data_IF_397265380041
#
_entry.id   IF_397265380041
#
_cell.length_a   1.000
_cell.length_b   1.000
_cell.length_c   1.000
_cell.angle_alpha   90.00
_cell.angle_beta   90.00
_cell.angle_gamma   90.00
#
_symmetry.space_group_name_H-M   'P 1'
#
loop_
_entity.id
_entity.type
_entity.pdbx_description
1 polymer ?
#
# COMPACT_ATOMS: atom_id res chain seq x y z
N UNK A 1 -6.55 6.79 8.90
CA UNK A 1 -5.04 6.56 8.35
C UNK A 1 -5.18 8.04 7.26
N UNK A 2 -4.40 8.44 7.10
CA UNK A 2 -3.46 9.43 6.35
C UNK A 2 -2.54 8.96 5.53
N UNK A 3 -2.95 8.72 4.20
CA UNK A 3 -1.86 8.11 3.04
C UNK A 3 -0.86 8.75 3.15
N UNK A 4 -1.02 10.41 2.81
CA UNK A 4 -0.12 11.25 2.63
C UNK A 4 0.79 11.12 3.69
N UNK A 5 0.03 11.53 4.46
CA UNK A 5 0.83 11.87 5.92
C UNK A 5 2.26 10.86 5.89
N UNK A 6 1.42 9.49 6.10
CA UNK A 6 2.12 7.91 6.52
C UNK A 6 3.26 8.00 5.15
N UNK A 7 3.51 8.40 3.98
CA UNK A 7 4.24 8.37 2.98
C UNK A 7 5.40 9.24 3.27
N UNK A 8 5.06 10.79 3.37
CA UNK A 8 5.74 11.41 3.82
C UNK A 8 6.72 11.19 5.09
N UNK A 9 6.54 10.43 6.00
CA UNK A 9 7.34 10.22 7.33
C UNK A 9 7.73 9.00 6.65
N UNK A 10 7.69 7.93 6.17
CA UNK A 10 8.26 6.94 5.18
C UNK A 10 9.49 7.00 4.53
N UNK A 11 9.26 8.05 3.86
CA UNK A 11 10.11 8.75 2.47
C UNK A 11 11.19 9.47 3.87
N UNK A 12 11.26 10.05 4.56
CA UNK A 12 11.84 10.48 5.80
C UNK A 12 12.62 9.62 6.08
N UNK A 13 11.84 8.71 6.86
CA UNK A 13 12.92 7.45 7.33
C UNK A 13 13.72 7.17 6.31
N UNK A 14 13.51 6.82 5.57
CA UNK A 14 14.16 5.51 4.13
C UNK A 14 15.89 6.52 4.08
N UNK A 15 15.54 7.78 4.25
CA UNK A 15 16.42 9.33 4.04
C UNK A 15 17.42 8.95 5.27
N UNK A 16 16.56 8.82 6.32
CA UNK A 16 17.53 8.72 7.57
C UNK A 16 18.43 7.64 8.06
N UNK A 17 17.80 6.03 6.97
CA UNK A 17 17.90 5.02 7.24
C UNK A 17 19.48 4.73 6.49
N UNK A 18 19.56 5.52 5.53
CA UNK A 18 20.77 5.68 4.70
C UNK A 18 21.85 6.40 5.89
N UNK A 19 21.61 6.65 6.68
CA UNK A 19 22.83 7.06 7.85
C UNK A 19 22.50 6.34 8.93
N UNK A 20 21.52 5.36 8.85
CA UNK A 20 22.02 4.57 9.84
C UNK A 20 20.82 4.20 10.66
N UNK A 21 20.36 2.63 10.51
CA UNK A 21 18.80 2.44 11.28
C UNK A 21 18.71 2.84 12.64
N UNK A 22 19.37 2.65 13.64
CA UNK A 22 18.93 3.42 14.70
C UNK A 22 18.14 4.54 15.08
N UNK A 23 19.32 5.31 14.19
CA UNK A 23 18.12 7.14 14.12
C UNK A 23 17.08 6.43 13.47
N UNK A 24 17.06 5.74 12.63
CA UNK A 24 15.95 6.04 11.59
C UNK A 24 14.33 5.43 12.48
N UNK A 25 15.14 4.29 13.16
CA UNK A 25 13.73 3.62 13.74
C UNK A 25 13.58 4.16 15.05
N UNK A 26 14.16 4.94 15.37
CA UNK A 26 13.95 6.45 16.58
C UNK A 26 12.49 7.33 16.26
N UNK A 27 13.29 7.42 15.01
CA UNK A 27 12.25 9.15 14.35
C UNK A 27 11.04 8.18 13.74
N UNK A 28 10.96 7.46 13.61
CA UNK A 28 9.42 6.27 13.21
C UNK A 28 8.88 5.63 13.75
N UNK A 29 9.36 5.62 14.79
CA UNK A 29 8.83 4.92 16.78
C UNK A 29 8.15 6.09 17.32
N UNK A 30 8.60 7.39 17.25
CA UNK A 30 8.36 8.43 17.79
C UNK A 30 7.17 9.02 17.41
N UNK A 31 6.90 9.18 15.78
CA UNK A 31 6.19 9.41 15.03
C UNK A 31 4.86 8.61 14.69
N UNK A 32 5.39 7.55 15.13
CA UNK A 32 3.87 6.58 15.29
C UNK A 32 3.45 6.51 16.34
N UNK A 33 4.19 6.33 17.81
CA UNK A 33 3.77 7.09 18.97
C UNK A 33 3.11 8.24 19.39
N UNK A 34 2.89 9.51 18.36
CA UNK A 34 2.39 10.61 18.33
C UNK A 34 1.39 10.05 18.00
N UNK A 35 0.92 10.01 16.92
CA UNK A 35 -0.56 9.47 16.46
C UNK A 35 -0.89 7.93 15.82
N UNK A 36 -0.71 6.79 16.33
CA UNK A 36 -0.98 5.52 16.10
C UNK A 36 -2.23 5.75 14.63
N UNK A 37 -3.28 6.44 14.82
CA UNK A 37 -4.14 6.15 14.22
C UNK A 37 -4.32 6.89 12.67
N UNK A 38 -2.91 7.09 12.80
CA UNK A 38 -2.42 8.06 11.17
C UNK A 38 -1.68 7.03 10.23
N UNK A 39 -1.05 5.77 10.94
CA UNK A 39 -0.54 5.12 10.57
C UNK A 39 -1.14 3.49 9.95
N UNK A 40 -0.16 2.74 8.99
CA UNK A 40 -1.37 1.27 8.44
C UNK A 40 -0.15 0.14 8.26
N UNK A 41 -0.51 -0.76 7.53
CA UNK A 41 0.70 -1.66 8.07
C UNK A 41 1.70 -1.67 7.31
N UNK A 42 2.28 -0.31 6.57
CA UNK A 42 3.53 -0.27 6.12
C UNK A 42 4.22 0.20 6.84
N UNK A 43 3.86 1.43 8.00
CA UNK A 43 4.67 1.94 9.31
C UNK A 43 5.38 0.57 9.97
N UNK A 44 4.09 -0.28 10.19
CA UNK A 44 4.51 -1.72 11.33
C UNK A 44 5.53 -2.09 10.76
N UNK A 45 5.33 -2.57 9.48
CA UNK A 45 6.37 -3.28 8.52
C UNK A 45 8.00 -2.77 8.33
N UNK A 46 8.21 -1.24 8.39
CA UNK A 46 8.86 -0.79 8.70
C UNK A 46 9.68 -0.64 9.61
N UNK A 47 8.85 -0.67 11.09
CA UNK A 47 9.28 -0.64 12.21
C UNK A 47 10.37 -1.68 12.82
N UNK A 48 9.48 -2.90 11.86
CA UNK A 48 10.12 -4.46 11.82
C UNK A 48 11.15 -4.26 11.27
N UNK A 49 11.07 -4.01 10.35
CA UNK A 49 13.03 -3.73 9.52
C UNK A 49 13.66 -3.72 10.15
N UNK A 50 13.60 -1.61 10.72
CA UNK A 50 14.34 -1.25 11.15
C UNK A 50 14.81 -2.06 12.56
N UNK A 51 13.68 -2.50 12.87
CA UNK A 51 14.45 -3.28 14.17
C UNK A 51 15.46 -4.36 14.56
N UNK A 52 15.31 -5.12 13.25
CA UNK A 52 15.97 -6.24 12.72
C UNK A 52 17.26 -5.81 12.50
N UNK A 53 17.46 -4.74 11.73
CA UNK A 53 18.45 -4.20 11.37
C UNK A 53 19.69 -3.58 12.37
N UNK A 54 18.58 -3.62 13.74
CA UNK A 54 19.27 -2.98 14.92
C UNK A 54 19.37 -4.39 15.76
N UNK A 55 19.35 -5.63 15.63
CA UNK A 55 19.76 -7.02 15.99
C UNK A 55 17.99 -7.12 17.32
N UNK A 56 17.33 -5.96 17.10
CA UNK A 56 16.73 -6.02 18.50
C UNK A 56 15.17 -7.05 18.04
N UNK A 57 15.31 -8.19 18.65
CA UNK A 57 14.35 -9.22 17.94
C UNK A 57 13.04 -9.03 18.45
N UNK A 58 13.17 -8.84 19.91
CA UNK A 58 11.81 -8.74 20.53
C UNK A 58 10.94 -6.93 20.00
N UNK A 59 11.74 -6.02 19.55
CA UNK A 59 10.63 -5.27 18.85
C UNK A 59 10.29 -5.74 17.57
N UNK A 60 11.00 -6.15 16.75
CA UNK A 60 10.61 -6.89 15.38
C UNK A 60 9.79 -7.47 15.64
N UNK A 61 9.49 -8.77 16.76
CA UNK A 61 8.15 -9.68 17.33
C UNK A 61 7.18 -8.84 17.59
N UNK A 62 7.51 -7.60 18.71
CA UNK A 62 5.97 -6.99 18.55
C UNK A 62 5.71 -5.63 17.59
N UNK A 63 6.25 -5.60 16.74
CA UNK A 63 5.57 -4.83 15.59
C UNK A 63 4.80 -5.76 14.62
N UNK A 64 5.68 -7.22 14.61
CA UNK A 64 4.84 -7.81 13.45
C UNK A 64 3.46 -8.54 14.35
N UNK A 65 3.65 -8.50 15.92
CA UNK A 65 2.84 -9.19 16.51
C UNK A 65 1.32 -8.13 16.54
N UNK A 66 1.86 -6.70 16.51
CA UNK A 66 0.99 -5.59 16.45
C UNK A 66 -0.08 -5.40 15.52
N UNK A 67 0.94 -5.58 14.09
CA UNK A 67 -0.01 -6.07 12.65
C UNK A 67 -0.90 -6.96 12.60
N UNK A 68 -0.38 -8.11 12.37
CA UNK A 68 -0.83 -9.39 12.43
C UNK A 68 -1.97 -9.98 13.20
N UNK A 69 -1.95 -10.16 14.64
CA UNK A 69 -2.91 -10.39 15.82
C UNK A 69 -3.77 -9.22 16.15
N UNK A 70 -3.02 -8.18 16.53
CA UNK A 70 -4.13 -6.94 17.08
C UNK A 70 -4.95 -6.33 15.78
N UNK A 71 -4.31 -5.60 14.86
CA UNK A 71 -4.88 -5.10 13.86
C UNK A 71 -5.40 -6.03 12.61
N UNK A 72 -5.09 -6.87 12.72
CA UNK A 72 -5.72 -8.13 11.62
C UNK A 72 -4.94 -7.89 10.44
N UNK A 73 -4.14 -6.86 10.23
CA UNK A 73 -3.60 -6.99 9.20
C UNK A 73 -3.09 -8.47 8.63
N UNK A 74 -2.58 -8.08 7.01
CA UNK A 74 -1.48 -8.91 6.59
C UNK A 74 -0.60 -8.61 5.51
N UNK A 75 0.65 -9.01 5.26
CA UNK A 75 1.71 -8.78 4.36
C UNK A 75 1.37 -10.39 2.76
N UNK A 76 1.81 -9.85 1.81
CA UNK A 76 2.30 -10.91 0.84
C UNK A 76 3.42 -11.05 1.07
N UNK A 77 3.36 -12.75 0.99
CA UNK A 77 4.49 -14.07 1.61
C UNK A 77 5.53 -13.44 1.62
N UNK A 78 6.16 -12.80 0.27
CA UNK A 78 7.84 -12.54 0.10
C UNK A 78 8.14 -11.04 1.26
N UNK A 79 7.20 -9.89 1.83
CA UNK A 79 7.72 -9.56 2.26
C UNK A 79 7.77 -9.81 4.08
N UNK A 80 7.63 -10.78 4.22
CA UNK A 80 8.20 -11.32 5.41
C UNK A 80 9.30 -12.55 5.49
N UNK A 81 9.32 -12.61 4.08
CA UNK A 81 10.64 -13.42 3.65
C UNK A 81 11.98 -12.25 3.90
N UNK A 82 11.69 -11.04 4.10
CA UNK A 82 12.74 -9.89 3.77
C UNK A 82 14.55 -10.30 4.54
N UNK A 83 15.10 -10.12 4.24
CA UNK A 83 16.30 -10.19 4.56
C UNK A 83 16.39 -9.49 5.96
N UNK A 84 15.95 -8.26 6.59
CA UNK A 84 15.90 -7.51 7.71
C UNK A 84 15.39 -8.60 8.51
N UNK A 85 14.34 -9.34 8.59
CA UNK A 85 13.66 -9.95 9.59
C UNK A 85 14.21 -11.98 9.59
N UNK A 86 15.32 -11.75 8.73
CA UNK A 86 16.26 -13.19 8.97
C UNK A 86 16.56 -13.67 10.34
N UNK A 87 16.21 -13.11 11.07
CA UNK A 87 17.39 -12.97 12.72
C UNK A 87 15.77 -13.93 13.27
N UNK A 88 14.98 -13.56 12.98
CA UNK A 88 13.88 -14.81 13.48
C UNK A 88 13.13 -15.80 12.40
N UNK A 89 13.94 -16.28 11.40
CA UNK A 89 13.37 -17.04 10.19
C UNK A 89 12.82 -18.82 11.31
N UNK A 90 13.93 -18.82 12.25
CA UNK A 90 13.53 -20.02 13.55
C UNK A 90 12.89 -19.73 14.28
N UNK A 91 12.48 -18.86 14.74
CA UNK A 91 10.95 -18.36 16.04
C UNK A 91 10.10 -18.74 15.48
N UNK A 92 9.62 -19.86 16.42
CA UNK A 92 8.13 -20.20 16.75
C UNK A 92 6.75 -19.12 16.64
N UNK A 93 7.20 -18.19 17.02
CA UNK A 93 6.15 -17.40 17.31
C UNK A 93 6.25 -16.35 15.70
N UNK A 94 7.13 -16.11 15.21
CA UNK A 94 7.43 -15.41 14.29
C UNK A 94 6.03 -16.53 12.95
N UNK A 95 7.17 -17.75 12.78
CA UNK A 95 6.66 -19.12 12.03
C UNK A 95 5.13 -18.88 12.31
N UNK A 96 4.40 -18.60 13.72
CA UNK A 96 3.47 -18.54 13.55
C UNK A 96 2.83 -17.07 13.65
N UNK A 97 2.83 -15.88 13.28
CA UNK A 97 2.38 -15.02 12.71
C UNK A 97 2.12 -14.86 10.96
N UNK A 98 3.47 -15.25 10.54
CA UNK A 98 3.84 -15.71 8.78
C UNK A 98 2.66 -16.49 8.56
N UNK A 99 2.10 -17.69 8.89
CA UNK A 99 1.53 -18.57 8.51
C UNK A 99 -0.16 -17.87 8.68
N UNK A 100 -0.32 -17.02 9.63
CA UNK A 100 -1.60 -16.44 9.74
C UNK A 100 -1.60 -15.14 8.88
N UNK A 101 -0.35 -14.57 8.52
CA UNK A 101 -0.30 -13.72 7.50
C UNK A 101 -0.09 -14.08 6.14
N UNK A 102 -0.09 -15.19 5.68
CA UNK A 102 -0.01 -16.26 4.64
C UNK A 102 -1.47 -16.81 4.44
N UNK A 103 -2.31 -16.86 4.88
CA UNK A 103 -3.65 -17.42 5.07
C UNK A 103 -4.53 -16.32 4.66
N UNK A 104 -4.33 -14.94 5.27
CA UNK A 104 -5.40 -14.25 4.71
C UNK A 104 -4.78 -13.58 3.81
N UNK A 105 -3.84 -13.33 3.11
CA UNK A 105 -3.45 -13.10 2.05
C UNK A 105 -3.80 -14.00 1.03
N UNK A 106 -4.16 -15.11 0.79
CA UNK A 106 -4.19 -16.60 0.25
C UNK A 106 -5.78 -16.05 -0.05
N UNK A 107 -6.35 -15.64 0.65
CA UNK A 107 -7.84 -15.23 1.09
C UNK A 107 -8.18 -14.23 0.15
N UNK A 108 -7.60 -12.84 0.51
CA UNK A 108 -7.90 -11.89 -0.26
C UNK A 108 -7.34 -12.06 -1.34
N UNK A 109 -6.40 -12.44 -2.03
CA UNK A 109 -6.15 -13.01 -3.85
C UNK A 109 -7.12 -13.57 -4.06
N UNK A 110 -7.84 -15.01 -3.37
CA UNK A 110 -8.83 -15.18 -4.05
C UNK A 110 -9.84 -14.70 -4.46
N UNK A 111 -9.98 -13.30 -3.23
CA UNK A 111 -11.52 -12.88 -3.76
C UNK A 111 -11.18 -11.76 -4.49
N UNK A 112 -10.19 -11.07 -4.67
CA UNK A 112 -9.60 -9.88 -5.13
C UNK A 112 -9.90 -9.92 -6.70
N UNK A 113 -10.74 -8.65 -7.45
CA UNK A 113 -10.71 -8.53 -9.10
C UNK A 113 -10.09 -6.95 -8.84
N UNK A 114 -10.18 -6.80 -10.09
CA UNK A 114 -9.68 -5.73 -10.63
C UNK A 114 -11.22 -4.94 -10.62
N UNK A 115 -11.35 -3.58 -10.35
CA UNK A 115 -12.52 -3.22 -10.35
C UNK A 115 -12.07 -1.52 -11.46
N UNK A 116 -12.66 -0.83 -12.07
CA UNK A 116 -12.72 0.01 -12.57
C UNK A 116 -14.17 0.91 -11.84
N UNK A 117 -14.33 2.15 -10.96
CA UNK A 117 -14.76 3.10 -10.79
C UNK A 117 -15.95 3.99 -11.65
N UNK A 118 -16.84 3.59 -12.32
CA UNK A 118 -17.45 4.32 -12.89
C UNK A 118 -18.46 4.94 -12.67
N UNK A 119 -18.69 6.26 -12.37
CA UNK A 119 -19.50 7.07 -11.92
C UNK A 119 -20.28 7.73 -13.29
N UNK A 120 -21.34 7.93 -12.54
CA UNK A 120 -22.34 8.51 -14.11
C UNK A 120 -21.41 9.82 -14.52
N UNK A 121 -21.65 10.18 -15.69
CA UNK A 121 -20.60 10.97 -16.43
C UNK A 121 -21.60 12.86 -16.30
N UNK A 122 -20.18 13.48 -15.85
CA UNK A 122 -20.92 14.47 -14.82
C UNK A 122 -20.20 16.25 -15.19
N UNK A 123 -18.83 15.82 -15.98
CA UNK A 123 -18.04 16.56 -16.46
C UNK A 123 -17.64 16.56 -18.05
N UNK A 124 -17.13 16.98 -18.71
CA UNK A 124 -16.82 16.49 -20.36
C UNK A 124 -15.95 16.52 -20.36
N UNK A 125 -14.57 16.74 -19.08
CA UNK A 125 -13.46 15.64 -19.56
C UNK A 125 -13.07 14.45 -18.76
N UNK A 126 -12.44 13.24 -19.17
CA UNK A 126 -12.19 12.62 -17.58
C UNK A 126 -10.54 12.14 -17.49
N UNK A 127 -10.59 12.45 -15.81
CA UNK A 127 -8.80 12.04 -15.81
C UNK A 127 -9.21 10.76 -15.23
N UNK A 128 -8.46 9.34 -15.78
CA UNK A 128 -8.03 7.84 -15.51
C UNK A 128 -6.93 8.08 -14.19
N UNK A 129 -7.20 7.92 -12.87
CA UNK A 129 -5.83 7.33 -11.92
C UNK A 129 -5.87 6.14 -12.05
N UNK A 130 -4.57 6.13 -12.04
CA UNK A 130 -4.56 4.41 -11.76
C UNK A 130 -3.47 4.80 -10.50
N UNK A 131 -3.92 3.63 -9.23
CA UNK A 131 -2.65 4.09 -8.21
C UNK A 131 -1.32 3.31 -8.82
N UNK A 132 -0.40 3.55 -7.90
CA UNK A 132 0.83 3.27 -7.65
C UNK A 132 1.30 1.95 -6.98
N UNK A 133 1.92 0.94 -6.93
CA UNK A 133 2.44 -0.42 -5.90
C UNK A 133 2.08 0.29 -4.75
N UNK A 134 2.11 -0.24 -3.89
CA UNK A 134 1.41 -0.27 -2.28
C UNK A 134 0.48 0.94 -1.95
N UNK A 135 -0.69 0.78 -3.20
CA UNK A 135 -1.59 1.66 -3.43
C UNK A 135 -2.48 1.45 -3.65
N UNK A 136 -3.59 2.00 -3.90
CA UNK A 136 -5.06 1.68 -3.97
C UNK A 136 -5.72 2.63 -4.71
N UNK A 137 -6.61 2.48 -5.02
CA UNK A 137 -7.42 3.43 -6.05
C UNK A 137 -8.05 4.74 -5.35
N UNK A 138 -8.56 4.33 -3.70
CA UNK A 138 -8.83 5.81 -2.99
C UNK A 138 -7.67 6.28 -2.98
N UNK A 139 -6.57 6.07 -2.88
CA UNK A 139 -5.22 7.08 -2.27
C UNK A 139 -4.86 8.05 -4.34
N UNK A 140 -5.01 7.32 -5.08
CA UNK A 140 -4.86 7.96 -6.17
C UNK A 140 -5.98 8.92 -6.57
N UNK A 141 -7.11 8.20 -6.00
CA UNK A 141 -8.09 9.75 -6.33
C UNK A 141 -7.74 10.96 -5.56
N UNK A 142 -7.19 10.47 -4.18
CA UNK A 142 -7.17 11.69 -3.03
C UNK A 142 -5.92 12.81 -3.45
N UNK A 143 -4.69 11.71 -4.35
CA UNK A 143 -3.83 12.60 -4.85
C UNK A 143 -4.03 13.62 -5.99
N UNK A 144 -4.92 13.16 -6.83
CA UNK A 144 -5.16 13.63 -8.22
C UNK A 144 -6.72 14.76 -7.62
N UNK A 145 -7.40 14.21 -7.32
CA UNK A 145 -8.52 15.32 -6.67
C UNK A 145 -7.63 16.89 -6.37
N UNK A 146 -6.37 16.79 -5.50
CA UNK A 146 -5.84 17.73 -5.20
C UNK A 146 -5.20 18.80 -6.25
N UNK A 147 -4.78 18.27 -7.38
CA UNK A 147 -4.27 18.65 -8.29
C UNK A 147 -5.89 18.82 -9.41
N UNK A 148 -6.66 18.57 -9.53
CA UNK A 148 -7.95 18.99 -10.53
C UNK A 148 -8.96 20.22 -9.42
N UNK A 149 -8.76 20.49 -8.41
CA UNK A 149 -9.71 21.27 -7.51
C UNK A 149 -9.59 22.34 -8.27
N UNK A 150 -10.94 22.96 -8.35
CA UNK A 150 -11.77 24.08 -9.22
C UNK A 150 -11.82 23.95 -11.19
N UNK A 151 -11.13 22.61 -11.07
CA UNK A 151 -11.70 22.28 -12.66
C UNK A 151 -12.76 21.70 -13.11
N UNK A 152 -13.86 22.42 -12.78
CA UNK A 152 -15.33 21.77 -13.30
C UNK A 152 -15.86 20.70 -14.02
N UNK A 153 -14.60 21.22 -15.61
CA UNK A 153 -15.04 20.58 -16.66
C UNK A 153 -14.49 19.35 -16.45
N UNK A 154 -13.76 18.99 -15.57
CA UNK A 154 -12.95 17.40 -15.32
C UNK A 154 -13.69 16.48 -14.29
N UNK A 155 -13.48 15.32 -14.01
CA UNK A 155 -13.82 14.42 -13.58
C UNK A 155 -12.79 13.58 -12.98
N UNK A 156 -13.05 12.60 -12.19
CA UNK A 156 -12.02 11.39 -11.64
C UNK A 156 -12.39 10.15 -11.68
N UNK A 157 -12.24 9.58 -12.20
CA UNK A 157 -12.75 7.93 -11.93
C UNK A 157 -11.12 7.00 -11.90
N UNK A 158 -11.11 6.02 -11.31
CA UNK A 158 -10.01 5.07 -10.78
C UNK A 158 -10.40 3.87 -11.11
N UNK A 159 -8.84 3.40 -11.20
CA UNK A 159 -8.85 1.43 -11.26
C UNK A 159 -8.30 0.99 -10.39
N UNK A 160 -8.59 0.13 -9.62
CA UNK A 160 -8.45 -0.75 -8.84
C UNK A 160 -7.67 -2.11 -9.08
N UNK A 161 -6.13 -2.16 -9.02
CA UNK A 161 -5.91 -3.93 -9.49
C UNK A 161 -6.36 -4.89 -8.82
N UNK A 162 -6.46 -5.79 -9.29
CA UNK A 162 -7.10 -7.11 -8.70
C UNK A 162 -5.68 -7.96 -7.83
N UNK A 163 -4.31 -7.10 -7.78
CA UNK A 163 -3.46 -8.04 -7.20
C UNK A 163 -2.92 -7.71 -5.74
N UNK A 164 -3.70 -8.25 -4.49
CA UNK A 164 -2.96 -7.59 -3.31
C UNK A 164 -1.74 -7.74 -2.96
N UNK A 165 -1.04 -6.44 -2.71
CA UNK A 165 0.00 -6.40 -2.11
C UNK A 165 0.28 -6.46 -1.01
N UNK A 166 -0.60 -5.67 0.04
CA UNK A 166 -0.62 -5.82 1.41
C UNK A 166 -2.25 -5.97 2.03
N UNK A 167 -2.47 -5.61 3.65
CA UNK A 167 -3.62 -4.96 3.77
C UNK A 167 -4.30 -3.83 3.28
N UNK A 168 -5.24 -3.82 2.40
CA UNK A 168 -5.66 -2.69 2.04
C UNK A 168 -4.62 -1.82 0.70
N UNK A 169 -3.84 -2.67 0.66
CA UNK A 169 -3.09 -2.07 -1.11
C UNK A 169 -2.80 -3.24 -1.70
N UNK A 170 -2.35 -2.49 -3.23
CA UNK A 170 -2.31 -3.31 -4.14
C UNK A 170 -0.92 -3.02 -5.24
N UNK A 171 -0.77 -4.02 -6.07
CA UNK A 171 0.32 -3.77 -7.04
C UNK A 171 0.13 -3.98 -8.67
N UNK A 172 0.71 -3.71 -9.45
CA UNK A 172 0.17 -3.85 -10.31
C UNK A 172 1.72 -4.72 -10.85
N UNK A 173 1.21 -6.20 -11.39
CA UNK A 173 3.00 -7.20 -11.86
C UNK A 173 3.43 -6.33 -13.22
N UNK A 174 4.22 -6.86 -14.26
CA UNK A 174 5.14 -6.54 -14.84
C UNK A 174 4.57 -7.28 -15.94
N UNK A 175 3.66 -8.05 -15.88
CA UNK A 175 2.85 -8.95 -16.92
C UNK A 175 2.00 -8.33 -18.01
N UNK A 176 1.60 -8.75 -18.88
CA UNK A 176 0.44 -8.06 -19.84
C UNK A 176 -0.95 -8.22 -19.11
N UNK A 177 -0.92 -9.06 -18.32
CA UNK A 177 -2.50 -9.43 -17.63
C UNK A 177 -2.79 -8.31 -16.78
N UNK A 178 -1.78 -7.79 -16.22
CA UNK A 178 -1.99 -6.57 -14.91
C UNK A 178 -2.42 -5.65 -15.69
N UNK A 179 -1.59 -5.28 -17.22
CA UNK A 179 -2.57 -3.88 -17.59
C UNK A 179 -3.76 -4.28 -18.04
N UNK A 180 -4.41 -5.42 -18.26
CA UNK A 180 -5.56 -5.71 -19.23
C UNK A 180 -6.70 -4.61 -18.37
N UNK A 181 -7.65 -4.50 -17.33
CA UNK A 181 -8.11 -3.63 -16.26
C UNK A 181 -7.76 -2.81 -16.87
N UNK A 182 -6.97 -1.61 -17.34
CA UNK A 182 -6.74 -0.40 -17.13
C UNK A 182 -7.06 -0.73 -18.85
N UNK A 183 -6.81 -1.14 -20.09
CA UNK A 183 -7.16 -1.28 -21.13
C UNK A 183 -8.43 -1.23 -21.30
N UNK A 184 -9.04 -2.08 -20.54
CA UNK A 184 -10.53 -2.67 -20.72
C UNK A 184 -11.41 -1.11 -19.72
N UNK A 185 -11.00 -0.49 -19.14
CA UNK A 185 -11.30 0.85 -18.65
C UNK A 185 -11.60 2.07 -19.80
N UNK A 186 -9.99 1.74 -20.52
CA UNK A 186 -9.84 2.94 -21.26
C UNK A 186 -10.98 2.50 -22.65
N UNK A 187 -11.09 1.69 -22.91
CA UNK A 187 -11.83 0.91 -24.29
C UNK A 187 -13.26 1.31 -23.48
N UNK A 188 -13.93 1.16 -22.62
CA UNK A 188 -15.22 1.52 -21.73
C UNK A 188 -15.83 2.73 -21.48
N UNK A 189 -14.03 4.02 -21.73
CA UNK A 189 -14.66 5.45 -21.66
C UNK A 189 -14.57 5.45 -23.28
N UNK A 190 -13.98 5.14 -23.71
CA UNK A 190 -14.07 5.70 -25.65
C UNK A 190 -15.61 5.07 -26.09
N UNK A 191 -16.01 4.25 -25.37
CA UNK A 191 -17.42 3.97 -26.24
C UNK A 191 -18.53 4.58 -25.98
N UNK A 192 -18.17 5.41 -24.70
CA UNK A 192 -19.35 6.70 -23.98
C UNK A 192 -18.62 8.35 -24.78
N UNK A 193 -17.73 7.95 -25.48
CA UNK A 193 -17.50 9.39 -26.51
C UNK A 193 -16.66 10.73 -25.62
N UNK A 194 -15.99 9.71 -24.65
CA UNK A 194 -15.43 10.71 -23.98
C UNK A 194 -14.05 10.79 -24.19
N UNK A 195 -13.08 12.00 -24.29
CA UNK A 195 -11.90 12.25 -24.99
C UNK A 195 -10.90 12.06 -23.88
N UNK A 196 -10.26 10.49 -23.96
CA UNK A 196 -8.93 10.62 -22.63
C UNK A 196 -7.59 11.30 -23.45
N UNK A 197 -7.06 11.98 -22.03
CA UNK A 197 -6.18 12.79 -22.09
C UNK A 197 -5.09 12.19 -20.77
N UNK A 198 -3.91 11.17 -21.55
CA UNK A 198 -3.16 10.45 -21.00
C UNK A 198 -1.58 11.33 -20.99
N UNK A 199 -1.47 11.34 -19.52
CA UNK A 199 -0.49 12.48 -18.36
C UNK A 199 0.33 11.47 -18.04
#
# INVERSE_FOLDING_TARGET
MDAKKENDILEKTLAIAESGYPEAYQFLMDAYEACPASYGPQTLYFLSCLAGGTDKKTDVLMWLKKAISDCGWWYRPEVLEDDDLGLLKDEQEFLSLKAVSDARYAEAAASSKACFSWMKKTAENLFLAVHGNTQNAETARADWETVLAGKDCWQIETIQSGEPDGYGTYRWSYDETSYLPVADAMEAVQDKGLSLIHI
#
